data_IF_717665067063
#
_entry.id   IF_717665067063
#
_cell.length_a   1.000
_cell.length_b   1.000
_cell.length_c   1.000
_cell.angle_alpha   90.00
_cell.angle_beta   90.00
_cell.angle_gamma   90.00
#
_symmetry.space_group_name_H-M   'P 1'
#
loop_
_entity.id
_entity.type
_entity.pdbx_description
1 polymer ?
#
# COMPACT_ATOMS: atom_id res chain seq x y z
N UNK A 1 -60.40 -8.59 -35.01
CA UNK A 1 -60.57 -8.29 -33.98
C UNK A 1 -59.03 -9.16 -34.01
N UNK A 2 -58.95 -10.29 -34.35
CA UNK A 2 -57.44 -10.91 -34.46
C UNK A 2 -56.59 -10.47 -35.00
N UNK A 3 -56.35 -9.22 -36.05
CA UNK A 3 -55.23 -8.78 -36.32
C UNK A 3 -54.56 -7.40 -35.47
N UNK A 4 -55.58 -6.81 -35.47
CA UNK A 4 -55.22 -5.80 -33.68
C UNK A 4 -54.13 -6.69 -32.67
N UNK A 5 -55.16 -7.46 -32.29
CA UNK A 5 -54.41 -8.50 -31.24
C UNK A 5 -52.58 -8.51 -31.67
N UNK A 6 -52.69 -9.04 -33.28
CA UNK A 6 -51.13 -9.70 -33.36
C UNK A 6 -50.21 -8.49 -33.57
N UNK A 7 -50.53 -7.42 -33.85
CA UNK A 7 -49.85 -6.26 -33.62
C UNK A 7 -49.66 -5.37 -32.14
N UNK A 8 -50.46 -6.13 -31.55
CA UNK A 8 -50.95 -5.27 -29.94
C UNK A 8 -49.18 -6.55 -29.24
N UNK A 9 -49.34 -7.94 -30.11
CA UNK A 9 -48.41 -8.83 -29.02
C UNK A 9 -46.88 -8.70 -29.72
N UNK A 10 -46.90 -7.92 -31.13
CA UNK A 10 -45.61 -8.11 -31.68
C UNK A 10 -45.24 -6.76 -30.87
N UNK A 11 -45.78 -5.82 -30.38
CA UNK A 11 -45.13 -4.48 -29.86
C UNK A 11 -44.64 -5.13 -28.05
N UNK A 12 -45.42 -5.76 -28.07
CA UNK A 12 -45.06 -6.47 -26.52
C UNK A 12 -43.40 -7.06 -26.68
N UNK A 13 -43.17 -7.98 -27.96
CA UNK A 13 -42.49 -8.69 -27.94
C UNK A 13 -40.69 -8.21 -28.26
N UNK A 14 -40.90 -6.64 -29.15
CA UNK A 14 -40.11 -5.63 -29.38
C UNK A 14 -39.59 -4.96 -27.96
N UNK A 15 -40.56 -4.71 -27.20
CA UNK A 15 -40.19 -4.02 -25.97
C UNK A 15 -39.64 -4.85 -24.74
N UNK A 16 -40.03 -6.43 -25.06
CA UNK A 16 -39.07 -7.46 -24.09
C UNK A 16 -37.93 -7.17 -24.70
N UNK A 17 -37.87 -7.30 -25.52
CA UNK A 17 -36.29 -7.49 -26.39
C UNK A 17 -35.00 -6.44 -26.14
N UNK A 18 -35.04 -4.97 -25.65
CA UNK A 18 -34.30 -4.46 -25.10
C UNK A 18 -33.56 -4.40 -23.73
N UNK A 19 -33.95 -5.22 -23.30
CA UNK A 19 -33.25 -5.61 -21.66
C UNK A 19 -32.85 -6.42 -21.96
N UNK A 20 -32.47 -7.20 -22.85
CA UNK A 20 -31.51 -8.36 -23.01
C UNK A 20 -30.10 -7.80 -23.59
N UNK A 21 -29.68 -7.13 -23.76
CA UNK A 21 -28.14 -6.30 -23.74
C UNK A 21 -27.90 -6.25 -22.32
N UNK A 22 -27.81 -7.56 -21.63
CA UNK A 22 -27.13 -7.58 -20.63
C UNK A 22 -25.86 -6.69 -20.61
N UNK A 23 -25.39 -5.64 -19.93
CA UNK A 23 -24.29 -5.01 -19.84
C UNK A 23 -23.54 -6.15 -19.56
N UNK A 24 -22.43 -6.64 -20.83
CA UNK A 24 -21.23 -7.33 -20.36
C UNK A 24 -20.30 -6.68 -20.16
N UNK A 25 -20.77 -5.80 -18.77
CA UNK A 25 -19.87 -4.64 -18.02
C UNK A 25 -18.72 -5.23 -18.18
N UNK A 26 -17.45 -5.16 -18.74
CA UNK A 26 -16.36 -5.49 -18.82
C UNK A 26 -16.27 -5.06 -16.82
N UNK A 27 -15.89 -6.56 -16.58
CA UNK A 27 -15.48 -7.10 -15.13
C UNK A 27 -14.00 -6.43 -15.01
N UNK A 28 -13.60 -5.45 -15.83
CA UNK A 28 -12.33 -4.77 -15.66
C UNK A 28 -12.08 -4.33 -13.94
N UNK A 29 -11.40 -4.55 -13.41
CA UNK A 29 -10.66 -4.90 -12.30
C UNK A 29 -9.73 -3.56 -12.40
N UNK A 30 -10.36 -2.17 -12.06
CA UNK A 30 -9.59 -1.13 -11.69
C UNK A 30 -8.55 -1.14 -10.00
N UNK A 31 -7.51 -0.90 -10.13
CA UNK A 31 -6.98 -0.63 -8.86
C UNK A 31 -5.95 0.52 -9.10
N UNK A 32 -6.45 1.13 -8.08
CA UNK A 32 -5.47 3.07 -7.85
C UNK A 32 -4.20 2.53 -7.23
N UNK A 33 -3.12 3.33 -7.93
CA UNK A 33 -1.67 3.52 -6.88
C UNK A 33 -1.75 4.90 -6.54
N UNK A 34 -1.19 5.27 -5.33
CA UNK A 34 -1.16 6.26 -4.64
C UNK A 34 0.61 6.31 -4.45
N UNK A 35 1.19 7.06 -5.69
CA UNK A 35 2.75 7.29 -5.04
C UNK A 35 3.25 8.24 -5.68
N UNK A 36 4.59 8.98 -4.88
CA UNK A 36 5.64 10.43 -5.43
C UNK A 36 6.06 9.89 -6.76
N UNK A 37 5.28 10.31 -8.07
CA UNK A 37 5.63 10.33 -9.41
C UNK A 37 6.16 11.20 -9.78
N UNK A 38 6.87 12.56 -8.60
CA UNK A 38 6.80 13.54 -8.93
C UNK A 38 8.48 14.03 -7.98
N UNK A 39 8.99 15.06 -7.93
CA UNK A 39 9.64 15.54 -6.78
C UNK A 39 11.17 14.17 -6.54
N UNK A 40 11.67 14.51 -5.03
CA UNK A 40 12.63 13.91 -4.51
C UNK A 40 12.52 12.54 -4.26
N UNK A 41 11.19 11.80 -4.45
CA UNK A 41 10.98 10.91 -3.97
C UNK A 41 10.50 10.14 -5.58
N UNK A 42 10.66 10.63 -6.49
CA UNK A 42 9.84 10.18 -7.86
C UNK A 42 10.36 8.97 -7.97
N UNK A 43 11.91 8.45 -7.89
CA UNK A 43 12.29 7.08 -8.32
C UNK A 43 11.73 6.13 -7.44
N UNK A 44 11.39 6.42 -6.01
CA UNK A 44 10.68 5.55 -5.29
C UNK A 44 9.10 4.96 -5.60
N UNK A 45 8.48 5.66 -6.08
CA UNK A 45 7.13 5.75 -6.38
C UNK A 45 6.87 4.99 -8.03
N UNK A 46 7.75 5.43 -8.86
CA UNK A 46 8.43 4.64 -9.69
C UNK A 46 8.44 3.23 -10.03
N UNK A 47 9.67 3.12 -9.20
CA UNK A 47 10.06 1.32 -8.84
C UNK A 47 8.95 0.59 -8.38
N UNK A 48 7.81 1.57 -7.98
CA UNK A 48 6.98 0.49 -7.01
C UNK A 48 6.02 0.49 -8.66
N UNK A 49 5.53 1.26 -9.35
CA UNK A 49 4.83 1.32 -10.51
C UNK A 49 5.31 0.00 -11.28
N UNK A 50 6.85 0.23 -11.95
CA UNK A 50 7.03 -0.63 -12.15
C UNK A 50 7.09 -2.13 -11.97
N UNK A 51 7.20 -2.26 -10.78
CA UNK A 51 6.84 -3.28 -9.83
C UNK A 51 5.47 -4.31 -9.88
N UNK A 52 4.67 -3.57 -9.96
CA UNK A 52 2.77 -3.49 -10.27
C UNK A 52 2.50 -3.98 -12.07
N UNK A 53 3.61 -3.23 -12.82
CA UNK A 53 3.58 -3.91 -14.00
C UNK A 53 4.05 -5.13 -14.63
N UNK A 54 5.00 -5.27 -13.79
CA UNK A 54 5.83 -7.09 -13.97
C UNK A 54 5.23 -7.52 -13.51
N UNK A 55 3.91 -7.62 -12.55
CA UNK A 55 3.13 -8.53 -11.56
C UNK A 55 1.97 -8.37 -12.35
N UNK A 56 1.45 -7.43 -12.93
CA UNK A 56 0.53 -7.64 -14.41
C UNK A 56 0.84 -8.58 -15.16
N UNK A 57 2.17 -8.07 -15.78
CA UNK A 57 2.53 -8.63 -17.26
C UNK A 57 3.03 -10.64 -16.32
N UNK A 58 2.92 -10.83 -15.67
CA UNK A 58 3.09 -12.15 -14.99
C UNK A 58 1.94 -12.55 -14.76
N UNK A 59 0.80 -11.68 -14.28
CA UNK A 59 -0.34 -12.39 -14.14
C UNK A 59 -1.25 -12.71 -15.41
N UNK A 60 -0.84 -11.74 -16.29
CA UNK A 60 -1.31 -11.69 -18.01
C UNK A 60 -2.78 -12.08 -17.82
N UNK A 61 -3.61 -10.92 -17.51
CA UNK A 61 -4.83 -10.84 -17.32
C UNK A 61 -5.38 -9.34 -18.14
N UNK A 62 -5.92 -9.94 -19.22
CA UNK A 62 -5.93 -8.44 -19.83
C UNK A 62 -7.28 -7.06 -19.39
N UNK A 63 -8.03 -7.80 -17.81
CA UNK A 63 -8.79 -7.26 -17.25
C UNK A 63 -8.48 -6.64 -16.01
N UNK A 64 -7.26 -6.42 -16.00
CA UNK A 64 -7.04 -5.95 -14.58
C UNK A 64 -6.02 -4.49 -14.76
N UNK A 65 -6.16 -3.51 -14.58
CA UNK A 65 -5.66 -2.11 -15.06
C UNK A 65 -5.34 -1.53 -13.71
N UNK A 66 -3.89 -0.92 -13.66
CA UNK A 66 -3.05 0.21 -12.86
C UNK A 66 -3.44 1.25 -13.03
N UNK A 67 -4.23 2.57 -12.37
CA UNK A 67 -4.54 3.94 -12.56
C UNK A 67 -3.89 4.77 -11.39
N UNK A 68 -2.44 5.26 -11.75
CA UNK A 68 -1.54 5.63 -11.29
C UNK A 68 -1.86 7.33 -11.13
N UNK A 69 -1.73 7.67 -9.82
CA UNK A 69 -1.65 9.39 -9.44
C UNK A 69 -0.66 10.03 -8.45
N UNK A 70 -0.21 10.92 -8.94
CA UNK A 70 1.11 11.50 -8.08
C UNK A 70 0.47 12.10 -6.20
N UNK A 71 1.05 11.79 -5.69
CA UNK A 71 1.12 12.03 -4.12
C UNK A 71 1.79 13.03 -4.08
N UNK A 72 2.49 13.29 -4.30
CA UNK A 72 3.69 14.50 -4.35
C UNK A 72 4.67 14.52 -2.94
N UNK A 73 4.59 13.03 -2.37
CA UNK A 73 5.31 12.67 -1.10
C UNK A 73 4.81 13.75 0.02
N UNK A 74 3.93 13.61 1.18
CA UNK A 74 3.71 14.08 2.44
C UNK A 74 3.15 15.01 2.06
N UNK A 75 2.30 15.32 0.69
CA UNK A 75 2.05 16.68 0.19
C UNK A 75 -0.02 16.01 0.55
N UNK A 76 -0.39 16.34 1.11
CA UNK A 76 -1.93 16.39 1.91
C UNK A 76 -2.77 16.88 0.83
N UNK A 77 -3.16 17.85 -0.08
CA UNK A 77 -3.59 18.46 -1.14
C UNK A 77 -3.44 17.77 -1.67
N UNK A 78 -2.30 17.40 -2.50
CA UNK A 78 -2.16 16.50 -3.70
C UNK A 78 -2.58 14.91 -3.47
N UNK A 79 -2.36 14.46 -2.73
CA UNK A 79 -2.82 13.31 -2.14
C UNK A 79 -4.61 13.16 -1.94
N UNK A 80 -5.42 14.18 -1.46
CA UNK A 80 -6.26 14.29 -1.39
C UNK A 80 -6.83 14.30 -2.80
N UNK A 81 -6.87 15.06 -3.62
CA UNK A 81 -6.95 15.13 -5.01
C UNK A 81 -6.49 13.99 -5.69
N UNK A 82 -5.81 13.21 -5.68
CA UNK A 82 -5.56 12.07 -6.31
C UNK A 82 -6.47 11.19 -5.75
N UNK A 83 -6.57 11.07 -4.56
CA UNK A 83 -7.59 9.91 -4.11
C UNK A 83 -8.77 10.39 -4.44
N UNK A 84 -9.63 11.47 -4.94
CA UNK A 84 -10.96 11.74 -5.42
C UNK A 84 -10.70 11.50 -6.92
N UNK A 85 -9.88 11.32 -7.73
CA UNK A 85 -9.48 11.44 -9.23
C UNK A 85 -9.62 10.17 -9.90
N UNK A 86 -9.38 9.58 -8.38
CA UNK A 86 -8.79 7.42 -8.41
C UNK A 86 -10.62 7.38 -8.40
N UNK A 87 -11.47 7.38 -6.90
CA UNK A 87 -12.57 7.65 -7.10
C UNK A 87 -13.83 7.78 -8.25
N UNK A 88 -13.32 9.08 -8.67
CA UNK A 88 -14.43 9.18 -9.49
C UNK A 88 -14.33 8.43 -11.05
N UNK A 89 -13.00 7.51 -11.01
CA UNK A 89 -13.10 6.50 -12.22
C UNK A 89 -13.51 5.39 -11.81
N UNK A 90 -14.46 5.11 -10.20
CA UNK A 90 -14.79 4.19 -10.01
C UNK A 90 -14.15 2.90 -9.02
N UNK A 91 -12.87 3.29 -8.89
CA UNK A 91 -11.72 2.54 -8.24
C UNK A 91 -11.91 2.36 -6.87
N UNK A 92 -12.04 1.42 -6.11
CA UNK A 92 -12.26 1.16 -4.31
C UNK A 92 -11.26 0.50 -3.48
N UNK A 93 -10.16 -0.39 -4.66
CA UNK A 93 -9.06 -0.82 -4.10
C UNK A 93 -7.73 -0.04 -4.61
N UNK A 94 -7.15 1.10 -3.58
CA UNK A 94 -6.19 1.40 -3.91
C UNK A 94 -4.71 1.12 -2.91
N UNK A 95 -3.35 0.86 -4.03
CA UNK A 95 -2.04 0.29 -3.42
C UNK A 95 -1.60 1.74 -2.54
N UNK A 96 -1.25 1.65 -1.91
CA UNK A 96 -0.37 3.24 -1.29
C UNK A 96 -1.65 3.76 -0.53
N UNK A 97 -0.90 5.32 0.35
CA UNK A 97 -0.01 5.56 -0.48
C UNK A 97 1.25 5.33 0.49
N UNK A 98 2.66 6.06 0.07
CA UNK A 98 4.07 5.09 0.91
C UNK A 98 4.23 5.58 1.69
N UNK A 99 3.90 6.52 2.39
CA UNK A 99 4.23 7.35 3.32
C UNK A 99 3.26 6.30 4.97
N UNK A 100 3.53 5.94 6.25
CA UNK A 100 2.89 5.77 7.30
C UNK A 100 1.81 7.13 7.66
N UNK A 101 2.90 7.85 7.51
CA UNK A 101 2.45 9.40 7.74
C UNK A 101 0.42 9.62 6.73
N UNK A 102 0.80 9.57 5.78
CA UNK A 102 -0.08 9.86 4.53
C UNK A 102 -1.51 9.07 5.06
N UNK A 103 -1.39 7.72 5.98
CA UNK A 103 -2.42 7.14 6.26
C UNK A 103 -3.65 7.60 6.97
N UNK A 104 -2.61 8.78 7.81
CA UNK A 104 -3.48 9.60 8.81
C UNK A 104 -4.89 9.79 8.23
N UNK A 105 -4.36 10.49 7.10
CA UNK A 105 -5.31 11.27 5.99
C UNK A 105 -6.48 10.47 5.17
N UNK A 106 -6.17 9.14 4.94
CA UNK A 106 -6.67 8.12 4.21
C UNK A 106 -8.21 7.77 4.84
N UNK A 107 -7.79 7.48 5.96
CA UNK A 107 -8.62 6.71 7.13
C UNK A 107 -10.25 7.31 7.07
N UNK A 108 -10.41 8.73 6.67
CA UNK A 108 -12.02 9.59 6.46
C UNK A 108 -12.79 8.62 4.77
N UNK A 109 -11.87 8.07 3.92
CA UNK A 109 -12.29 7.24 3.11
C UNK A 109 -12.81 5.91 3.08
N UNK A 110 -13.98 5.84 4.01
CA UNK A 110 -14.66 4.57 4.50
C UNK A 110 -14.55 3.88 3.17
N UNK A 111 -15.50 4.32 2.18
CA UNK A 111 -15.34 3.53 0.61
C UNK A 111 -14.81 2.51 0.04
N UNK A 112 -13.19 3.01 0.38
CA UNK A 112 -12.05 2.93 -0.61
C UNK A 112 -11.39 1.78 0.51
N UNK A 113 -10.67 0.97 0.02
CA UNK A 113 -10.11 -0.27 0.35
C UNK A 113 -8.10 0.33 0.29
N UNK A 114 -7.55 0.29 1.21
CA UNK A 114 -6.15 0.88 0.71
C UNK A 114 -5.31 -0.32 1.58
N UNK A 115 -4.22 -0.83 0.36
CA UNK A 115 -2.85 -1.58 0.73
C UNK A 115 -1.84 -0.83 0.71
N UNK A 116 -1.68 -1.10 1.67
CA UNK A 116 -0.24 -0.23 2.15
C UNK A 116 1.47 -0.83 1.75
N UNK A 117 1.91 -0.71 1.70
CA UNK A 117 3.30 -1.17 1.13
C UNK A 117 4.40 -0.67 2.00
N UNK A 118 3.67 -0.32 3.15
CA UNK A 118 4.35 0.55 4.22
C UNK A 118 5.24 -1.10 4.75
N UNK A 119 6.36 -0.40 5.45
CA UNK A 119 7.24 -1.11 6.72
C UNK A 119 6.95 -1.14 8.20
N UNK A 120 5.71 0.10 7.89
CA UNK A 120 5.44 0.51 9.30
C UNK A 120 3.57 0.60 9.47
N UNK A 121 3.14 -0.54 10.41
CA UNK A 121 1.94 -0.92 10.43
C UNK A 121 0.98 0.76 10.70
N UNK A 122 0.06 1.09 9.97
CA UNK A 122 -0.91 2.16 10.44
C UNK A 122 -1.79 1.42 11.90
N UNK A 123 -2.51 2.55 12.49
CA UNK A 123 -3.10 2.04 13.21
C UNK A 123 -4.22 1.16 12.76
N UNK A 124 -4.96 0.51 13.01
CA UNK A 124 -5.85 -0.35 12.45
C UNK A 124 -6.94 0.21 12.12
N UNK A 125 -6.96 -0.02 11.14
CA UNK A 125 -8.32 0.68 10.94
C UNK A 125 -9.11 -0.07 9.69
N UNK A 126 -10.73 -0.30 9.54
CA UNK A 126 -10.92 -1.44 9.12
C UNK A 126 -10.99 -1.22 6.93
N UNK A 127 -10.25 -0.28 6.94
CA UNK A 127 -10.20 0.39 5.38
C UNK A 127 -8.92 0.14 4.92
N UNK A 128 -7.53 -0.17 5.78
CA UNK A 128 -6.18 -0.25 5.49
C UNK A 128 -5.54 -2.15 5.67
N UNK A 129 -5.41 -2.03 5.00
CA UNK A 129 -4.48 -3.92 4.33
C UNK A 129 -3.28 -3.50 4.38
N UNK A 130 -2.22 -3.63 5.88
CA UNK A 130 -0.67 -3.94 5.41
C UNK A 130 -0.41 -5.17 4.52
N UNK A 131 0.63 -4.75 3.95
CA UNK A 131 1.49 -6.08 3.26
C UNK A 131 2.88 -5.58 3.38
N UNK A 132 3.24 -4.44 3.90
CA UNK A 132 4.95 -4.37 4.11
C UNK A 132 5.32 -5.31 5.14
N UNK A 133 6.75 -5.66 4.97
CA UNK A 133 7.45 -6.36 6.10
C UNK A 133 7.57 -5.50 6.77
N UNK A 134 7.04 -5.61 8.44
CA UNK A 134 7.03 -4.87 9.09
C UNK A 134 7.88 -4.58 10.08
N UNK A 135 9.04 -3.83 10.87
CA UNK A 135 9.95 -4.20 12.14
C UNK A 135 10.14 -4.93 12.71
N UNK A 136 8.73 -5.38 13.29
CA UNK A 136 8.34 -5.87 14.57
C UNK A 136 8.68 -7.74 13.39
N UNK A 137 7.64 -7.73 12.39
CA UNK A 137 7.86 -9.30 11.97
C UNK A 137 9.45 -9.65 11.91
N UNK A 138 10.50 -8.22 10.93
CA UNK A 138 11.66 -8.69 10.88
C UNK A 138 12.48 -8.90 12.38
N UNK A 139 11.94 -8.21 13.24
CA UNK A 139 12.72 -8.34 14.69
C UNK A 139 12.56 -9.57 15.47
N UNK A 140 11.26 -9.98 15.26
CA UNK A 140 10.50 -11.34 15.92
C UNK A 140 11.38 -12.61 14.95
N UNK A 141 11.87 -12.16 13.45
CA UNK A 141 12.45 -13.13 12.83
C UNK A 141 14.11 -13.66 13.21
N UNK A 142 14.25 -12.13 13.80
CA UNK A 142 15.63 -12.38 14.22
C UNK A 142 16.02 -13.21 15.42
N UNK A 143 15.31 -12.73 16.17
CA UNK A 143 15.37 -13.49 17.86
C UNK A 143 14.97 -14.70 17.67
N UNK A 144 13.88 -15.23 16.57
CA UNK A 144 13.85 -17.02 16.20
C UNK A 144 15.68 -17.27 15.73
N UNK A 145 15.77 -16.69 14.98
CA UNK A 145 17.43 -17.27 14.18
C UNK A 145 18.30 -16.83 15.29
N UNK A 146 18.31 -16.29 16.73
CA UNK A 146 19.34 -15.69 17.78
C UNK A 146 19.47 -17.30 18.55
N UNK A 147 18.10 -17.41 18.46
CA UNK A 147 17.71 -18.40 19.92
C UNK A 147 17.97 -20.06 19.06
N UNK A 148 17.56 -20.01 17.81
CA UNK A 148 17.75 -21.41 17.04
C UNK A 148 19.30 -21.61 17.03
N UNK A 149 20.02 -20.44 16.61
CA UNK A 149 21.84 -20.31 16.62
C UNK A 149 22.27 -20.84 18.10
N UNK A 150 21.48 -20.68 19.35
CA UNK A 150 22.13 -20.55 21.01
C UNK A 150 22.82 -19.23 21.19
N UNK A 151 23.22 -18.17 20.05
CA UNK A 151 23.79 -16.74 20.16
C UNK A 151 23.65 -16.38 21.80
N UNK A 152 24.56 -16.25 22.43
CA UNK A 152 24.22 -15.68 24.09
C UNK A 152 24.92 -14.17 24.02
N UNK A 153 25.91 -13.72 22.50
CA UNK A 153 25.69 -12.56 22.86
C UNK A 153 25.19 -12.01 21.84
N UNK A 154 24.40 -11.22 21.76
CA UNK A 154 24.16 -10.09 20.37
C UNK A 154 24.06 -9.02 20.61
N UNK A 155 24.19 -7.98 19.32
CA UNK A 155 24.14 -6.63 20.09
C UNK A 155 23.08 -5.88 18.75
N UNK A 156 22.42 -4.79 18.84
CA UNK A 156 21.61 -4.35 17.58
C UNK A 156 22.13 -3.15 17.72
N UNK A 157 22.32 -3.15 16.47
CA UNK A 157 23.19 -1.21 16.02
C UNK A 157 22.01 -1.00 15.49
N UNK A 158 21.85 0.36 15.09
CA UNK A 158 21.00 0.98 14.40
C UNK A 158 21.63 2.82 14.51
N UNK A 159 21.33 3.80 13.62
CA UNK A 159 21.85 4.81 13.09
C UNK A 159 20.88 5.89 14.71
N UNK A 160 21.20 6.33 15.09
CA UNK A 160 20.68 7.75 15.82
C UNK A 160 19.80 9.14 14.54
N UNK A 161 18.56 8.88 14.96
CA UNK A 161 17.93 9.98 13.17
C UNK A 161 15.94 9.67 14.03
N UNK A 162 15.83 10.48 13.50
CA UNK A 162 14.23 10.27 13.73
C UNK A 162 13.64 9.16 14.16
N UNK A 163 13.69 7.83 13.78
CA UNK A 163 13.19 6.95 13.87
C UNK A 163 13.88 6.01 15.37
N UNK A 164 14.88 6.47 16.06
CA UNK A 164 15.55 6.36 16.70
C UNK A 164 14.35 5.73 18.05
N UNK A 165 13.59 6.71 18.60
CA UNK A 165 12.63 6.03 19.63
C UNK A 165 11.61 4.88 19.24
N UNK A 166 11.15 5.61 17.99
CA UNK A 166 10.29 4.13 17.15
C UNK A 166 10.60 2.53 17.36
N UNK A 167 11.78 2.73 17.23
CA UNK A 167 13.10 1.18 17.38
C UNK A 167 13.15 0.59 18.51
N UNK A 168 13.44 1.55 19.56
CA UNK A 168 13.57 1.50 21.77
C UNK A 168 12.20 1.02 21.51
N UNK A 169 11.17 1.93 21.51
CA UNK A 169 10.06 1.28 21.53
C UNK A 169 9.65 -0.16 21.04
N UNK A 170 9.39 -0.34 19.88
CA UNK A 170 9.21 -1.90 19.39
C UNK A 170 10.09 -2.74 20.18
N UNK A 171 11.15 -2.44 20.10
CA UNK A 171 12.61 -3.14 21.02
C UNK A 171 11.84 -4.11 22.22
N UNK A 172 11.87 -2.99 23.09
CA UNK A 172 11.16 -2.81 24.25
C UNK A 172 10.09 -3.89 24.78
N UNK A 173 9.06 -3.75 23.50
CA UNK A 173 7.66 -4.39 23.40
C UNK A 173 7.52 -5.63 22.75
N UNK A 174 8.75 -6.02 22.43
CA UNK A 174 9.41 -7.24 21.92
C UNK A 174 10.21 -8.25 22.74
N UNK A 175 10.74 -7.70 24.12
CA UNK A 175 11.33 -8.04 25.08
C UNK A 175 12.51 -8.38 24.92
N UNK A 176 13.41 -7.58 24.05
CA UNK A 176 15.02 -7.06 23.68
C UNK A 176 15.88 -6.90 24.66
N UNK A 177 15.45 -6.60 25.67
CA UNK A 177 16.02 -6.06 27.01
C UNK A 177 17.12 -6.63 27.74
N UNK A 178 17.58 -8.16 26.83
CA UNK A 178 18.89 -8.80 27.44
C UNK A 178 19.89 -8.34 26.09
N UNK A 179 19.62 -7.62 25.04
CA UNK A 179 20.28 -7.48 24.45
C UNK A 179 20.93 -5.71 24.27
N UNK A 180 22.37 -5.96 23.70
CA UNK A 180 23.17 -4.81 24.16
C UNK A 180 22.73 -3.82 22.61
N UNK A 181 22.41 -2.91 23.48
CA UNK A 181 22.12 -1.64 22.02
C UNK A 181 23.26 -0.93 21.80
N UNK A 182 23.70 -0.58 20.43
CA UNK A 182 24.84 0.46 20.13
C UNK A 182 23.84 1.09 19.55
N UNK A 183 23.57 2.53 19.38
CA UNK A 183 23.10 3.82 18.50
C UNK A 183 24.64 4.51 17.72
N UNK A 184 24.71 4.31 16.90
CA UNK A 184 25.75 4.72 16.04
C UNK A 184 25.23 6.51 15.07
N UNK A 185 26.08 7.64 15.00
CA UNK A 185 26.01 8.67 14.47
C UNK A 185 26.07 8.10 12.69
N UNK A 186 25.28 8.01 11.90
CA UNK A 186 25.05 7.75 10.93
C UNK A 186 25.91 8.94 9.46
N UNK A 187 26.60 9.83 9.98
CA UNK A 187 27.69 10.44 9.30
C UNK A 187 28.87 9.58 9.75
N UNK A 188 29.85 9.37 8.27
CA UNK A 188 30.76 8.12 7.93
C UNK A 188 32.20 8.95 9.06
N UNK A 189 32.11 10.39 8.98
CA UNK A 189 33.37 10.56 9.52
C UNK A 189 33.31 10.64 11.09
N UNK A 190 32.36 10.61 11.82
CA UNK A 190 31.97 10.62 12.96
C UNK A 190 31.74 8.81 13.03
N UNK A 191 31.05 8.21 12.02
CA UNK A 191 31.12 6.59 12.66
C UNK A 191 32.84 6.40 12.57
N UNK A 192 33.65 6.45 12.13
CA UNK A 192 34.66 5.56 12.20
C UNK A 192 35.70 6.14 13.06
N UNK A 193 35.49 7.58 13.83
CA UNK A 193 36.04 7.44 15.45
C UNK A 193 35.48 7.34 16.31
N UNK A 194 34.21 6.66 16.52
CA UNK A 194 33.66 5.72 17.54
C UNK A 194 33.81 4.47 17.24
N UNK A 195 34.11 4.12 16.29
CA UNK A 195 34.75 2.28 16.05
C UNK A 195 36.08 2.01 16.37
N UNK A 196 36.85 3.57 16.60
CA UNK A 196 38.30 3.37 16.63
C UNK A 196 38.59 3.38 17.86
N UNK A 197 38.19 3.94 18.85
CA UNK A 197 37.78 3.57 20.51
C UNK A 197 37.12 2.74 20.89
#
# INVERSE_FOLDING_TARGET
>A
MKKKIAIFLSYIILFFNSNLLSDENDKKLKIGLLAPLTGEYAELGKSLLYSLQLALDEINDNDVFIIPRDTGFRNKTKLNLAIEEIRDEGVNIIIGPLSNEEFVDVKKYNDLIFISPSNITPEFTNNIISVGVSLESQLLSLNNFIQKQNKKRTVIMFPENEYTKFIEQKLDKLGFNNFKIFKYNPDPQVLTGEIET
#
